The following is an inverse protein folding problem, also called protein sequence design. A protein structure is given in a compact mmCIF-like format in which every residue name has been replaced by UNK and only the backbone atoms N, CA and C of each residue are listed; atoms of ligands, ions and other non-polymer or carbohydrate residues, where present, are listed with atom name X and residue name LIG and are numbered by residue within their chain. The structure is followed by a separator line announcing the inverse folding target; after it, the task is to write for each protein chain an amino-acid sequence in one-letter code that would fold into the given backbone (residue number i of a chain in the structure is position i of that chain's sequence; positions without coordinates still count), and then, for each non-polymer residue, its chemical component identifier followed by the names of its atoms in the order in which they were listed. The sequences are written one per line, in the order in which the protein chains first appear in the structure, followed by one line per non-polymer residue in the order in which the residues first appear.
data_IF_877080953742
#
_entry.id   IF_877080953742
#
_cell.length_a   1.000
_cell.length_b   1.000
_cell.length_c   1.000
_cell.angle_alpha   90.00
_cell.angle_beta   90.00
_cell.angle_gamma   90.00
#
_symmetry.space_group_name_H-M   'P 1'
#
loop_
_entity.id
_entity.type
_entity.pdbx_description
1 polymer ?
#
# COMPACT_ATOMS: atom_id res chain seq x y z
N UNK A 1 -10.07 12.48 3.38
CA UNK A 1 -10.41 10.75 3.98
C UNK A 1 -10.23 10.11 2.74
N UNK A 2 -10.97 10.16 1.90
CA UNK A 2 -10.76 8.96 0.85
C UNK A 2 -9.34 8.79 0.29
N UNK A 3 -8.58 9.72 0.13
CA UNK A 3 -7.09 9.57 -0.25
C UNK A 3 -6.20 9.21 1.51
N UNK A 4 -6.58 9.16 2.43
CA UNK A 4 -6.04 8.61 3.40
C UNK A 4 -6.21 7.52 3.75
N UNK A 5 -7.33 6.96 3.33
CA UNK A 5 -7.76 5.55 3.22
C UNK A 5 -7.11 4.65 2.07
N UNK A 6 -6.59 5.32 1.02
CA UNK A 6 -5.58 4.63 0.22
C UNK A 6 -4.59 4.36 0.73
N UNK A 7 -3.65 5.44 1.44
CA UNK A 7 -2.59 4.98 1.91
C UNK A 7 -2.32 4.27 3.21
N UNK A 8 -3.57 4.34 4.05
CA UNK A 8 -3.82 3.50 5.12
C UNK A 8 -4.34 2.40 4.38
N UNK A 9 -3.17 1.25 4.69
CA UNK A 9 -3.77 -0.21 4.29
C UNK A 9 -3.15 -1.10 4.75
N UNK A 10 -3.11 -2.32 4.05
CA UNK A 10 -1.92 -3.62 4.31
C UNK A 10 -0.43 -3.20 3.92
N UNK A 11 -0.27 -1.92 3.35
CA UNK A 11 1.25 -1.25 2.98
C UNK A 11 2.15 -1.46 4.94
N UNK A 12 1.33 -0.62 5.94
CA UNK A 12 1.04 -0.05 6.93
C UNK A 12 1.19 -1.32 8.04
N UNK A 13 0.44 -2.25 7.57
CA UNK A 13 0.17 -3.40 9.12
C UNK A 13 0.38 -4.10 8.56
N UNK A 14 1.00 -5.00 7.53
CA UNK A 14 1.63 -6.11 6.63
C UNK A 14 2.78 -5.86 5.99
N UNK A 15 2.67 -4.94 5.69
CA UNK A 15 4.27 -5.02 4.71
C UNK A 15 5.12 -4.40 5.22
N UNK A 16 5.03 -3.18 6.27
CA UNK A 16 5.71 -2.79 6.87
C UNK A 16 6.38 -3.11 7.85
N UNK A 17 5.76 -3.77 8.56
CA UNK A 17 6.46 -4.48 9.74
C UNK A 17 7.73 -5.80 9.37
N UNK A 18 7.18 -6.46 8.52
CA UNK A 18 8.02 -7.72 7.92
C UNK A 18 9.77 -6.99 7.43
N UNK A 19 9.61 -5.51 6.11
CA UNK A 19 10.52 -5.27 5.60
C UNK A 19 11.22 -4.47 7.13
N UNK A 20 10.56 -3.80 7.92
CA UNK A 20 11.15 -3.41 8.88
C UNK A 20 11.75 -4.75 9.74
N UNK A 21 11.57 -6.24 10.03
CA UNK A 21 11.78 -7.01 10.55
C UNK A 21 13.38 -7.53 9.56
N UNK A 22 13.19 -7.27 8.34
CA UNK A 22 14.52 -7.68 7.75
C UNK A 22 15.53 -6.81 7.52
N UNK A 23 15.21 -5.66 8.05
CA UNK A 23 15.92 -4.93 7.93
C UNK A 23 16.60 -4.10 9.07
N UNK A 24 16.41 -4.39 10.17
CA UNK A 24 17.34 -3.73 11.76
C UNK A 24 16.11 -2.75 12.18
N UNK A 25 14.64 -3.03 12.39
CA UNK A 25 13.70 -2.54 13.39
C UNK A 25 13.56 -0.97 13.10
N UNK A 26 14.74 -0.58 13.98
CA UNK A 26 14.65 1.06 14.00
C UNK A 26 15.42 1.63 13.18
N UNK A 27 16.19 1.26 12.24
CA UNK A 27 17.41 1.58 11.16
C UNK A 27 16.27 1.99 10.08
N UNK A 28 15.74 0.60 9.40
CA UNK A 28 14.80 0.58 9.02
C UNK A 28 13.64 1.83 9.20
N UNK A 29 12.52 1.71 9.96
CA UNK A 29 11.72 2.95 10.65
C UNK A 29 12.76 4.70 10.36
N UNK A 30 13.67 4.88 11.04
CA UNK A 30 14.34 5.70 10.12
C UNK A 30 14.45 6.05 8.98
N UNK A 31 14.94 5.38 8.01
CA UNK A 31 15.33 5.79 6.94
C UNK A 31 13.68 5.56 5.81
N UNK A 32 12.90 4.90 6.75
CA UNK A 32 11.39 5.03 6.20
C UNK A 32 10.84 6.32 6.24
N UNK A 33 11.05 6.52 7.16
CA UNK A 33 10.52 8.52 7.45
C UNK A 33 11.32 9.14 6.99
N UNK A 34 12.91 9.22 6.64
CA UNK A 34 13.31 10.27 5.56
C UNK A 34 12.48 9.78 3.99
N UNK A 35 12.44 8.43 3.57
CA UNK A 35 12.16 8.08 2.23
C UNK A 35 10.42 8.95 2.22
N UNK A 36 9.64 8.84 3.21
CA UNK A 36 7.97 9.08 3.08
C UNK A 36 7.96 10.58 3.32
N UNK A 37 9.12 11.39 3.68
CA UNK A 37 8.59 13.14 3.91
C UNK A 37 9.83 13.57 2.92
N UNK A 38 10.78 13.08 2.70
CA UNK A 38 11.03 13.82 1.54
C UNK A 38 10.77 13.12 0.13
N UNK A 39 10.48 12.29 -0.13
CA UNK A 39 10.19 11.79 -1.67
C UNK A 39 9.41 11.51 -1.63
N UNK A 40 8.19 10.54 -1.07
CA UNK A 40 7.11 10.19 -0.54
C UNK A 40 5.39 10.95 -0.91
N UNK A 41 5.67 12.05 -0.24
CA UNK A 41 4.94 13.15 0.18
C UNK A 41 5.04 14.06 -1.09
N UNK A 42 6.49 14.53 -1.20
CA UNK A 42 6.51 15.12 -2.65
C UNK A 42 5.97 14.73 -3.67
N UNK A 43 5.79 13.37 -4.23
CA UNK A 43 5.29 12.26 -4.96
C UNK A 43 3.87 12.42 -5.24
N UNK A 44 3.39 12.90 -3.60
CA UNK A 44 1.95 12.83 -3.33
C UNK A 44 1.55 14.31 -3.61
N UNK A 45 1.82 15.02 -3.36
CA UNK A 45 1.72 16.85 -4.04
C UNK A 45 1.59 16.78 -5.17
N UNK A 46 2.77 15.80 -6.35
CA UNK A 46 2.75 16.15 -7.20
C UNK A 46 1.35 15.29 -8.21
N UNK A 47 1.14 14.35 -7.64
CA UNK A 47 0.02 13.71 -8.52
C UNK A 47 -1.14 14.23 -8.18
N UNK A 48 -1.39 15.03 -6.74
CA UNK A 48 -2.42 15.73 -6.70
C UNK A 48 -2.54 16.95 -7.48
N UNK A 49 -0.94 17.53 -7.37
CA UNK A 49 -1.27 18.88 -8.68
C UNK A 49 -1.70 17.91 -10.17
N UNK A 50 -1.27 17.54 -10.44
CA UNK A 50 -1.30 16.51 -11.72
C UNK A 50 -2.77 16.66 -12.20
N UNK A 51 -3.25 15.88 -10.85
CA UNK A 51 -4.87 15.59 -11.20
C UNK A 51 -5.92 16.64 -10.92
N UNK A 52 -5.66 17.39 -10.08
CA UNK A 52 -6.38 18.54 -9.69
C UNK A 52 -6.58 19.37 -10.73
N UNK A 53 -5.49 20.10 -11.57
CA UNK A 53 -5.05 20.91 -12.67
C UNK A 53 -6.07 20.26 -13.93
N UNK A 54 -6.11 18.82 -13.81
CA UNK A 54 -6.01 18.25 -15.18
C UNK A 54 -7.79 17.83 -15.25
N UNK A 55 -8.26 17.91 -13.89
CA UNK A 55 -9.42 16.93 -13.95
C UNK A 55 -9.51 15.55 -14.49
N UNK A 56 -8.65 14.48 -15.21
CA UNK A 56 -8.77 13.87 -15.49
C UNK A 56 -8.29 12.47 -14.70
N UNK A 57 -8.16 11.25 -15.25
CA UNK A 57 -7.79 10.01 -14.89
C UNK A 57 -5.94 10.24 -15.33
N UNK A 58 -5.02 9.41 -15.36
CA UNK A 58 -3.81 9.39 -15.70
C UNK A 58 -3.95 9.76 -17.20
N UNK A 59 -4.04 8.64 -18.10
CA UNK A 59 -3.91 8.21 -19.25
C UNK A 59 -4.26 9.97 -19.99
N UNK A 60 -5.44 10.67 -19.81
CA UNK A 60 -5.80 12.07 -20.16
C UNK A 60 -5.06 13.14 -19.39
N UNK A 61 -4.80 13.05 -17.70
CA UNK A 61 -4.26 13.93 -17.58
C UNK A 61 -2.79 14.73 -17.97
N UNK A 62 -2.15 13.98 -18.41
CA UNK A 62 -0.59 14.17 -18.61
C UNK A 62 -0.80 14.85 -20.39
N UNK A 63 -1.53 14.10 -21.52
CA UNK A 63 -1.54 15.20 -22.31
C UNK A 63 -2.27 16.09 -22.58
N UNK A 64 -3.46 16.29 -21.72
CA UNK A 64 -4.16 17.81 -21.46
C UNK A 64 -3.03 18.82 -20.16
N UNK A 65 -2.17 18.24 -19.74
CA UNK A 65 -1.56 19.55 -19.14
C UNK A 65 -0.30 19.57 -20.55
N UNK A 66 0.11 18.84 -21.04
CA UNK A 66 1.25 19.46 -22.25
C UNK A 66 0.59 18.71 -23.75
N UNK A 67 -0.76 19.63 -24.23
CA UNK A 67 -0.80 19.04 -25.39
C UNK A 67 0.22 18.82 -26.77
N UNK A 68 0.94 19.83 -26.16
CA UNK A 68 1.97 19.67 -27.83
C UNK A 68 3.01 17.99 -27.25
N UNK A 69 3.13 17.43 -26.50
CA UNK A 69 3.78 16.51 -26.26
C UNK A 69 2.70 14.72 -25.76
N UNK A 70 1.88 14.61 -27.07
CA UNK A 70 0.48 13.66 -26.34
C UNK A 70 1.30 12.21 -26.01
N UNK A 71 2.58 12.23 -26.09
CA UNK A 71 2.68 11.18 -25.77
C UNK A 71 3.40 10.70 -24.44
N UNK A 72 3.53 11.58 -23.75
CA UNK A 72 3.47 11.30 -21.89
C UNK A 72 2.10 10.65 -21.66
N UNK A 73 0.70 10.48 -22.35
CA UNK A 73 -0.42 9.94 -22.05
C UNK A 73 0.20 8.27 -21.85
N UNK A 74 1.43 7.94 -22.66
CA UNK A 74 2.22 6.39 -21.84
C UNK A 74 2.82 6.41 -20.65
N UNK A 75 2.94 7.70 -19.85
CA UNK A 75 2.76 7.36 -18.71
C UNK A 75 1.84 7.16 -17.59
N UNK A 76 0.43 7.67 -18.19
CA UNK A 76 -0.52 7.69 -17.45
C UNK A 76 -0.90 6.00 -17.88
N UNK A 77 -0.94 5.50 -18.77
CA UNK A 77 -0.82 3.92 -19.32
C UNK A 77 -0.54 2.84 -18.37
N UNK A 78 1.41 3.61 -18.32
CA UNK A 78 1.99 2.63 -17.14
C UNK A 78 1.53 2.69 -15.64
N UNK A 79 1.19 3.97 -15.20
CA UNK A 79 0.28 4.25 -14.44
C UNK A 79 -0.95 3.05 -14.03
N UNK A 80 -1.82 3.02 -14.97
CA UNK A 80 -3.17 2.23 -14.99
C UNK A 80 -2.64 0.29 -15.06
N UNK A 81 -1.33 0.47 -15.73
CA UNK A 81 -0.89 -1.17 -15.54
C UNK A 81 -0.89 -1.36 -14.51
N UNK A 82 0.70 -0.88 -14.02
CA UNK A 82 1.14 -0.74 -12.21
C UNK A 82 -0.01 -0.81 -11.48
N UNK A 83 -1.20 -0.16 -11.40
CA UNK A 83 -2.26 -0.51 -10.58
C UNK A 83 -2.68 -1.48 -10.75
N UNK A 84 -2.87 -1.81 -12.23
CA UNK A 84 -3.83 -3.00 -12.56
C UNK A 84 -2.77 -4.26 -11.44
N UNK A 85 -1.87 -4.51 -11.90
CA UNK A 85 -0.75 -5.88 -11.16
C UNK A 85 -1.05 -5.67 -9.86
N UNK A 86 -0.68 -4.49 -9.04
CA UNK A 86 -0.68 -4.12 -7.68
C UNK A 86 -1.99 -4.87 -7.31
N UNK A 87 -3.03 -4.36 -7.73
CA UNK A 87 -4.65 -5.05 -7.24
C UNK A 87 -4.51 -6.33 -7.37
N UNK A 88 -4.72 -6.89 -8.47
CA UNK A 88 -4.16 -8.20 -8.49
C UNK A 88 -3.75 -9.08 -7.37
N UNK A 89 -2.62 -8.75 -7.25
CA UNK A 89 -1.37 -9.32 -6.08
C UNK A 89 -2.43 -9.08 -4.65
N UNK A 90 -2.68 -7.63 -4.42
CA UNK A 90 -3.56 -7.25 -3.11
C UNK A 90 -4.82 -8.26 -3.05
N UNK A 91 -5.75 -8.46 -3.97
CA UNK A 91 -6.66 -9.09 -3.62
C UNK A 91 -6.40 -10.76 -3.53
N UNK A 92 -5.46 -11.12 -4.00
CA UNK A 92 -4.54 -12.54 -3.36
C UNK A 92 -4.54 -12.14 -1.50
N UNK A 93 -3.67 -11.57 -1.30
CA UNK A 93 -3.58 -11.23 0.26
C UNK A 93 -4.48 -11.01 0.84
N UNK A 94 -5.87 -10.15 0.54
CA UNK A 94 -7.05 -9.37 0.84
C UNK A 94 -7.90 -10.91 1.65
N UNK A 95 -7.58 -11.80 0.25
CA UNK A 95 -8.36 -13.34 0.57
C UNK A 95 -7.76 -13.96 1.22
N UNK A 96 -6.48 -14.26 1.53
CA UNK A 96 -5.79 -14.69 2.86
C UNK A 96 -6.15 -14.44 4.24
N UNK A 97 -6.35 -13.07 4.52
CA UNK A 97 -6.75 -12.04 5.29
C UNK A 97 -8.18 -12.22 5.64
N UNK A 98 -8.84 -12.23 4.67
CA UNK A 98 -10.12 -12.86 5.19
C UNK A 98 -10.42 -13.73 5.38
N UNK A 99 -9.47 -15.15 5.12
CA UNK A 99 -9.84 -16.38 4.99
C UNK A 99 -9.67 -16.39 6.71
N UNK A 100 -8.21 -15.96 7.26
CA UNK A 100 -7.85 -16.33 8.90
C UNK A 100 -8.47 -14.95 9.12
N UNK A 101 -9.69 -14.54 8.72
CA UNK A 101 -10.60 -13.69 9.91
C UNK A 101 -11.73 -14.68 10.30
N UNK A 102 -11.77 -15.24 8.94
CA UNK A 102 -12.78 -16.35 9.15
C UNK A 102 -12.36 -17.39 10.37
N UNK A 103 -11.53 -18.25 9.88
CA UNK A 103 -10.80 -18.89 11.00
C UNK A 103 -10.60 -18.75 12.07
N UNK A 104 -10.43 -17.12 12.43
CA UNK A 104 -10.60 -16.69 14.01
C UNK A 104 -11.86 -16.64 14.51
N UNK A 105 -12.53 -16.25 13.52
CA UNK A 105 -14.32 -16.61 13.97
C UNK A 105 -14.57 -17.64 14.28
N UNK A 106 -14.50 -18.60 13.86
CA UNK A 106 -14.75 -20.04 13.98
C UNK A 106 -13.86 -20.72 15.12
N UNK A 107 -13.05 -20.28 15.45
CA UNK A 107 -11.97 -21.19 16.36
C UNK A 107 -11.34 -21.72 16.08
N UNK A 108 -11.04 -22.06 14.70
CA UNK A 108 -10.10 -23.07 13.60
C UNK A 108 -8.54 -22.82 14.38
N UNK A 109 -8.23 -20.87 13.91
CA UNK A 109 -6.64 -21.27 14.30
C UNK A 109 -6.46 -21.41 15.88
N UNK A 110 -7.59 -21.16 16.65
CA UNK A 110 -7.10 -21.95 18.29
C UNK A 110 -6.96 -22.79 18.36
N UNK A 111 -7.37 -24.05 17.34
CA UNK A 111 -7.14 -25.28 17.69
C UNK A 111 -5.96 -25.93 16.98
N UNK A 112 -4.63 -25.33 15.77
CA UNK A 112 -4.28 -25.23 15.33
C UNK A 112 -2.78 -25.68 17.03
N UNK A 113 -1.65 -26.54 16.76
CA UNK A 113 -0.68 -26.64 17.70
C UNK A 113 0.23 -25.55 17.10
N UNK A 114 1.32 -24.49 17.96
CA UNK A 114 1.87 -23.59 17.71
C UNK A 114 2.76 -23.69 16.41
N UNK A 115 3.69 -25.19 15.88
CA UNK A 115 4.68 -25.56 15.32
C UNK A 115 3.67 -25.46 13.94
N UNK A 116 2.28 -26.12 14.10
CA UNK A 116 1.23 -25.93 12.72
C UNK A 116 1.14 -25.07 11.63
N UNK A 117 1.24 -23.70 12.59
CA UNK A 117 1.16 -22.40 11.68
C UNK A 117 1.51 -22.49 10.34
N UNK A 118 2.92 -22.94 10.02
CA UNK A 118 3.96 -22.43 8.86
C UNK A 118 2.70 -23.72 7.75
N UNK A 119 2.11 -24.88 8.08
CA UNK A 119 2.19 -26.14 7.41
C UNK A 119 0.80 -25.98 7.24
N UNK A 120 0.03 -25.11 8.10
CA UNK A 120 -1.76 -24.26 7.97
C UNK A 120 -1.66 -23.75 6.30
N UNK A 121 -1.02 -22.64 6.86
CA UNK A 121 -1.18 -21.18 5.90
C UNK A 121 -0.65 -22.19 4.29
N UNK A 122 0.74 -23.11 4.14
CA UNK A 122 1.08 -23.47 3.26
C UNK A 122 0.09 -24.62 2.60
N UNK A 123 -0.84 -24.92 3.20
CA UNK A 123 -2.00 -25.53 2.98
C UNK A 123 -3.21 -24.86 2.98
N UNK A 124 -3.28 -23.68 3.49
CA UNK A 124 -4.20 -23.20 3.00
C UNK A 124 -3.85 -22.31 1.71
N UNK A 125 -2.92 -22.02 1.19
CA UNK A 125 -2.49 -21.49 0.02
C UNK A 125 -2.13 -22.07 -1.52
N UNK A 126 -1.95 -23.22 -0.89
CA UNK A 126 -2.32 -24.66 -1.96
C UNK A 126 -3.13 -24.76 -2.25
N UNK A 127 -4.52 -24.59 -1.21
CA UNK A 127 -5.41 -25.28 -2.15
C UNK A 127 -6.35 -24.12 -2.87
N UNK A 128 -6.76 -24.97 -4.18
CA UNK A 128 -7.58 -24.42 -5.33
C UNK A 128 -8.12 -23.40 -4.95
N UNK A 129 -9.35 -23.79 -3.95
CA UNK A 129 -10.45 -23.03 -3.73
C UNK A 129 -10.45 -22.24 -2.82
N UNK A 130 -9.80 -22.36 -1.58
CA UNK A 130 -9.80 -21.61 -0.60
C UNK A 130 -9.73 -20.13 -1.00
N UNK A 131 -8.36 -19.85 -1.16
CA UNK A 131 -7.89 -18.40 -1.41
C UNK A 131 -8.51 -17.94 -2.20
N UNK A 132 -9.10 -18.42 -3.45
CA UNK A 132 -9.74 -17.98 -5.10
C UNK A 132 -11.46 -17.23 -3.89
N UNK A 133 -12.19 -18.29 -3.31
CA UNK A 133 -13.09 -17.90 -2.78
C UNK A 133 -13.14 -16.64 -1.90
N UNK A 134 -12.34 -16.13 -1.19
CA UNK A 134 -12.09 -15.36 -0.19
C UNK A 134 -11.88 -14.20 -0.86
N UNK A 135 -10.77 -14.16 -2.04
CA UNK A 135 -10.31 -13.10 -2.63
C UNK A 135 -11.38 -12.50 -3.95
N UNK A 136 -12.39 -13.00 -4.36
CA UNK A 136 -14.32 -13.36 -4.89
C UNK A 136 -14.81 -12.67 -3.95
N UNK A 137 -15.25 -12.82 -2.24
CA UNK A 137 -16.17 -12.64 -1.48
C UNK A 137 -15.72 -11.06 -1.57
N UNK A 138 -13.67 -10.66 -0.91
CA UNK A 138 -13.66 -9.51 -0.65
C UNK A 138 -13.28 -8.75 -1.90
N UNK A 139 -13.48 -8.80 -2.96
CA UNK A 139 -13.47 -8.54 -4.46
C UNK A 139 -15.32 -7.49 -4.30
N UNK A 140 -15.71 -8.62 -4.31
CA UNK A 140 -17.45 -8.10 -3.87
C UNK A 140 -17.56 -6.90 -3.03
N UNK A 141 -17.12 -7.28 -2.05
CA UNK A 141 -17.44 -5.88 -1.06
C UNK A 141 -16.71 -4.47 -1.28
N UNK A 142 -15.76 -4.49 -2.13
CA UNK A 142 -14.67 -3.37 -2.60
C UNK A 142 -15.98 -2.78 -3.91
N UNK A 143 -16.21 -3.86 -4.42
CA UNK A 143 -16.73 -3.17 -6.20
C UNK A 143 -18.59 -2.75 -5.56
N UNK A 144 -18.90 -3.24 -4.36
CA UNK A 144 -20.50 -2.79 -3.83
C UNK A 144 -20.15 -1.37 -3.14
N UNK A 145 -18.86 -0.71 -2.55
CA UNK A 145 -18.53 0.26 -2.56
C UNK A 145 -18.26 1.26 -3.32
N UNK A 146 -17.53 0.87 -4.62
CA UNK A 146 -17.34 1.18 -5.93
C UNK A 146 -18.62 1.50 -6.73
N UNK A 147 -19.73 0.78 -6.66
CA UNK A 147 -20.62 1.25 -7.31
C UNK A 147 -21.80 1.95 -6.60
N UNK A 148 -21.15 2.50 -5.26
CA UNK A 148 -22.26 3.82 -4.28
C UNK A 148 -21.69 5.02 -4.87
N UNK A 149 -20.57 5.14 -5.65
CA UNK A 149 -19.99 5.86 -6.61
C UNK A 149 -18.93 7.31 -5.08
N UNK A 150 -18.47 8.32 -5.32
CA UNK A 150 -17.14 8.84 -4.58
C UNK A 150 -17.76 9.35 -3.51
N UNK A 151 -18.52 9.95 -3.43
CA UNK A 151 -18.98 10.42 -2.18
C UNK A 151 -20.12 9.80 -1.05
N UNK A 152 -20.92 8.74 -2.08
CA UNK A 152 -21.89 7.90 -1.26
C UNK A 152 -21.35 6.48 -0.79
N UNK A 153 -20.30 6.02 -1.58
CA UNK A 153 -19.46 5.00 -1.13
C UNK A 153 -18.26 5.15 -0.39
N UNK A 154 -17.44 5.65 -1.77
CA UNK A 154 -15.88 5.81 -1.18
C UNK A 154 -15.73 6.74 -0.12
N UNK A 155 -16.15 7.83 0.13
CA UNK A 155 -15.94 9.12 1.07
C UNK A 155 -16.37 8.11 2.60
N UNK A 156 -17.47 8.01 2.30
CA UNK A 156 -18.73 7.79 3.60
C UNK A 156 -17.99 6.32 4.01
N UNK A 157 -17.46 5.37 3.28
CA UNK A 157 -16.79 4.15 3.94
C UNK A 157 -15.59 4.57 4.39
N UNK A 158 -14.66 5.39 3.84
CA UNK A 158 -13.57 5.77 4.21
C UNK A 158 -13.74 6.53 5.55
N UNK A 159 -14.81 7.61 5.85
CA UNK A 159 -14.85 8.32 7.37
C UNK A 159 -15.19 7.32 8.27
N UNK A 160 -16.08 5.87 8.09
CA UNK A 160 -15.93 5.11 9.12
C UNK A 160 -15.32 4.21 9.62
N UNK A 161 -14.25 3.76 8.36
CA UNK A 161 -13.45 2.74 8.61
C UNK A 161 -12.17 3.45 9.39
N UNK A 162 -11.44 4.62 8.91
CA UNK A 162 -10.55 5.24 9.41
C UNK A 162 -10.44 5.40 10.99
N UNK A 163 -11.36 5.72 11.73
CA UNK A 163 -11.45 5.93 13.19
C UNK A 163 -11.57 4.46 13.88
N UNK A 164 -12.29 3.33 13.12
CA UNK A 164 -12.11 1.97 13.35
C UNK A 164 -10.68 1.43 13.41
N UNK A 165 -10.47 1.74 12.20
CA UNK A 165 -8.79 1.01 12.06
C UNK A 165 -7.80 1.31 13.05
N UNK A 166 -7.69 2.73 13.64
CA UNK A 166 -7.37 3.49 14.53
C UNK A 166 -7.04 3.06 16.27
N UNK A 167 -8.44 2.85 16.26
CA UNK A 167 -9.48 2.12 17.57
C UNK A 167 -8.70 1.09 17.71
N UNK A 168 -8.74 -0.10 16.81
CA UNK A 168 -8.54 -1.64 16.52
C UNK A 168 -6.55 -1.77 17.03
N UNK A 169 -5.99 -0.56 16.12
CA UNK A 169 -4.72 -0.75 15.79
C UNK A 169 -3.93 -0.63 17.74
N UNK A 170 -4.65 0.59 17.86
CA UNK A 170 -4.04 1.03 19.43
C UNK A 170 -4.84 0.34 20.69
N UNK A 171 -6.09 -1.04 20.57
CA UNK A 171 -5.87 -2.01 21.31
C UNK A 171 -4.98 -2.85 21.39
N UNK A 172 -4.67 -2.83 20.09
CA UNK A 172 -3.96 -4.45 19.95
C UNK A 172 -1.90 -3.74 20.34
N UNK A 173 -2.09 -2.47 20.12
CA UNK A 173 -0.67 -2.35 20.76
C UNK A 173 -0.92 -1.56 22.37
N UNK A 174 -1.99 -1.39 23.42
CA UNK A 174 -2.45 -1.60 24.27
C UNK A 174 -2.08 -2.59 25.09
N UNK A 175 -2.50 -3.86 24.05
CA UNK A 175 -2.07 -5.45 24.81
C UNK A 175 -0.47 -6.30 24.56
N UNK A 176 -0.10 -5.59 23.29
CA UNK A 176 1.04 -6.11 22.68
C UNK A 176 2.20 -5.72 24.20
N UNK A 177 1.90 -4.01 24.71
CA UNK A 177 2.93 -3.43 25.27
C UNK A 177 2.93 -3.97 26.82
N UNK A 178 1.59 -4.92 27.04
CA UNK A 178 1.13 -5.61 28.36
C UNK A 178 1.94 -6.90 28.45
N UNK A 179 2.20 -7.51 27.25
CA UNK A 179 3.20 -8.80 27.20
C UNK A 179 4.29 -8.64 27.93
N UNK A 180 4.77 -10.09 29.06
CA UNK A 180 6.28 -10.36 29.34
C UNK A 180 7.58 -10.35 27.84
N UNK A 181 8.24 -9.45 28.04
CA UNK A 181 9.20 -8.85 27.23
C UNK A 181 8.81 -8.21 26.21
N UNK A 182 7.64 -7.30 25.85
CA UNK A 182 7.60 -6.53 25.45
C UNK A 182 8.56 -5.33 24.90
N UNK A 183 9.65 -4.94 25.83
CA UNK A 183 10.76 -3.81 25.80
C UNK A 183 11.64 -4.31 24.87
N UNK A 184 12.13 -5.67 24.50
CA UNK A 184 12.97 -6.31 23.54
C UNK A 184 12.40 -5.81 22.14
N UNK A 185 11.04 -6.05 21.76
CA UNK A 185 10.32 -5.73 20.34
C UNK A 185 10.27 -3.50 20.67
N UNK A 186 9.89 -2.99 21.65
CA UNK A 186 9.68 -1.68 21.63
C UNK A 186 11.23 -1.60 21.68
N UNK A 187 12.78 -2.18 21.76
CA UNK A 187 13.90 -1.71 21.48
C UNK A 187 14.34 -1.89 20.22
N UNK A 188 13.79 -3.10 19.57
CA UNK A 188 13.83 -3.24 18.20
C UNK A 188 13.57 -2.42 17.20
N UNK A 189 12.18 -1.73 17.53
CA UNK A 189 11.51 -0.90 17.03
C UNK A 189 12.31 0.77 16.84
N UNK A 190 13.17 1.35 17.69
CA UNK A 190 13.41 2.41 18.69
C UNK A 190 15.14 2.50 18.98
N UNK A 191 15.63 1.73 18.86
CA UNK A 191 17.44 1.59 18.96
C UNK A 191 17.57 1.17 17.61
N UNK A 192 18.46 1.79 16.67
CA UNK A 192 18.86 2.14 15.66
C UNK A 192 19.93 0.97 15.59
N UNK A 193 20.03 0.14 14.72
CA UNK A 193 21.26 -0.63 14.48
C UNK A 193 21.61 -0.78 13.00
N UNK A 194 22.27 0.25 12.39
CA UNK A 194 22.61 0.06 11.20
C UNK A 194 23.45 -0.89 10.38
N UNK A 195 23.84 -1.90 11.22
CA UNK A 195 24.64 -2.81 10.83
C UNK A 195 23.84 -3.69 9.75
N UNK A 196 22.35 -3.92 9.64
CA UNK A 196 21.29 -4.98 9.59
C UNK A 196 21.04 -4.15 7.73
N UNK A 197 21.37 -3.09 7.78
CA UNK A 197 20.69 -2.22 6.90
C UNK A 197 21.71 -2.29 5.63
N UNK A 198 21.12 -3.08 4.49
CA UNK A 198 22.02 -3.52 3.46
C UNK A 198 21.08 -2.69 2.26
N UNK A 199 21.77 -2.28 1.27
CA UNK A 199 21.62 -1.60 -0.49
C UNK A 199 19.82 -2.42 -0.49
N UNK A 200 19.41 -3.31 -0.41
CA UNK A 200 18.46 -4.33 -0.68
C UNK A 200 17.38 -3.92 0.21
N UNK A 201 17.85 -3.63 1.65
CA UNK A 201 17.03 -2.94 2.44
C UNK A 201 16.61 -1.73 2.34
N UNK A 202 17.61 -0.62 1.97
CA UNK A 202 17.01 0.80 1.69
C UNK A 202 16.76 1.00 0.32
N UNK A 203 16.56 -0.03 -0.88
CA UNK A 203 15.68 -0.39 -1.86
C UNK A 203 14.23 -0.99 -1.59
N UNK A 204 14.26 -1.80 -1.03
CA UNK A 204 12.75 -2.40 -0.29
C UNK A 204 12.13 -0.96 0.61
N UNK A 205 12.64 -0.18 1.40
CA UNK A 205 12.08 0.46 2.11
C UNK A 205 11.53 1.99 1.41
N UNK A 206 12.21 2.14 0.33
CA UNK A 206 11.92 3.36 -0.38
C UNK A 206 11.36 2.86 -1.49
N UNK A 207 10.98 2.07 -2.05
CA UNK A 207 9.46 0.66 -2.52
C UNK A 207 8.34 0.56 -1.77
N UNK A 208 8.40 0.70 -0.16
CA UNK A 208 7.65 0.63 0.80
C UNK A 208 6.92 1.82 1.05
N UNK A 209 7.93 3.26 0.99
CA UNK A 209 7.57 3.94 1.71
C UNK A 209 6.19 4.84 -0.24
N UNK A 210 6.75 4.62 -1.37
CA UNK A 210 6.02 4.98 -2.62
C UNK A 210 4.55 4.02 -2.58
N UNK A 211 5.00 2.39 -1.87
CA UNK A 211 3.39 1.93 -2.20
C UNK A 211 2.27 2.40 -1.03
N UNK A 212 3.06 2.52 0.19
CA UNK A 212 2.42 2.91 1.36
C UNK A 212 1.53 4.05 1.33
N UNK A 213 2.23 4.99 0.63
CA UNK A 213 1.52 6.61 0.26
C UNK A 213 0.91 6.41 -1.42
N UNK A 214 1.06 5.46 -2.24
CA UNK A 214 -0.20 4.60 -2.98
C UNK A 214 0.03 5.50 -4.81
N UNK A 215 1.61 6.22 -4.42
CA UNK A 215 2.31 6.84 -5.45
C UNK A 215 2.88 6.11 -6.35
N UNK A 216 3.26 7.00 -7.74
CA UNK A 216 4.07 5.97 -8.86
C UNK A 216 3.06 5.22 -9.73
N UNK A 217 1.91 5.25 -9.23
CA UNK A 217 0.99 4.42 -10.16
C UNK A 217 -0.31 4.88 -10.37
N UNK A 218 -0.30 6.17 -10.62
CA UNK A 218 -1.30 7.51 -10.88
C UNK A 218 -2.49 7.24 -10.03
N UNK A 219 -2.65 6.45 -9.34
CA UNK A 219 -3.85 6.58 -7.94
C UNK A 219 -4.12 7.79 -7.27
N UNK A 220 -2.65 8.52 -7.03
CA UNK A 220 -3.16 9.59 -6.39
C UNK A 220 -3.35 10.81 -7.55
N UNK A 221 -3.10 10.75 -8.58
CA UNK A 221 -3.68 11.63 -9.51
C UNK A 221 -5.06 11.72 -10.01
N UNK A 222 -5.67 10.02 -9.77
CA UNK A 222 -6.91 10.59 -9.46
C UNK A 222 -8.35 10.64 -8.44
N UNK A 223 -7.50 10.40 -7.30
CA UNK A 223 -7.63 11.16 -6.38
C UNK A 223 -7.50 12.50 -6.33
N UNK A 224 -6.57 13.29 -6.21
CA UNK A 224 -6.63 14.73 -6.92
C UNK A 224 -7.55 15.06 -8.01
N UNK A 225 -7.51 14.79 -8.78
CA UNK A 225 -8.92 15.29 -9.69
C UNK A 225 -10.50 15.50 -9.19
N UNK A 226 -10.07 14.43 -8.16
CA UNK A 226 -11.49 15.16 -7.14
C UNK A 226 -11.30 16.22 -5.68
N UNK A 227 -10.08 16.75 -5.84
CA UNK A 227 -9.82 17.47 -4.45
C UNK A 227 -10.21 18.81 -5.22
N UNK A 228 -11.29 19.88 -4.33
CA UNK A 228 -11.88 20.72 -4.26
C UNK A 228 -10.55 21.84 -4.84
N UNK A 229 -10.87 23.02 -5.73
CA UNK A 229 -10.08 23.94 -5.86
C UNK A 229 -9.60 24.90 -4.76
N UNK A 230 -10.38 25.09 -3.89
CA UNK A 230 -10.56 25.59 -2.56
C UNK A 230 -9.16 24.67 -1.72
N UNK A 231 -9.45 23.21 -1.63
CA UNK A 231 -8.62 22.58 -0.72
C UNK A 231 -7.18 22.52 -0.82
N UNK A 232 -6.41 22.99 0.61
CA UNK A 232 -4.86 23.01 0.61
C UNK A 232 -4.12 21.85 0.25
N UNK A 233 -3.31 21.90 -1.02
CA UNK A 233 -3.04 20.75 -1.74
C UNK A 233 -1.63 19.84 -0.23
N UNK A 234 -0.54 20.99 0.44
CA UNK A 234 0.24 20.84 1.09
C UNK A 234 -0.20 20.29 2.07
N UNK A 235 -1.30 21.10 3.17
CA UNK A 235 -1.95 20.63 4.32
C UNK A 235 -2.42 19.43 3.97
N UNK A 236 -3.43 18.83 3.03
CA UNK A 236 -3.99 17.32 2.76
C UNK A 236 -2.90 16.69 2.77
N UNK A 237 -1.66 16.32 1.89
CA UNK A 237 -0.65 15.81 1.93
C UNK A 237 0.16 15.57 2.85
N UNK A 238 0.73 16.67 3.73
CA UNK A 238 0.77 16.25 5.11
C UNK A 238 0.29 15.54 5.99
N UNK A 239 -1.29 15.96 5.80
CA UNK A 239 -2.22 15.03 6.65
C UNK A 239 -2.18 13.72 6.37
N UNK A 240 -2.08 13.20 5.33
CA UNK A 240 -1.95 11.39 4.87
C UNK A 240 -0.29 10.85 5.24
N UNK A 241 0.46 12.10 4.94
CA UNK A 241 0.96 11.51 5.54
C UNK A 241 1.71 11.07 6.66
N UNK A 242 1.29 12.03 7.51
CA UNK A 242 1.29 11.80 8.93
C UNK A 242 0.30 10.75 9.56
N UNK A 243 -0.79 10.89 8.97
CA UNK A 243 -1.96 8.97 9.35
C UNK A 243 -0.90 7.94 8.62
N UNK A 244 -0.57 7.89 7.47
CA UNK A 244 0.36 6.64 7.23
C UNK A 244 0.89 6.69 7.77
N UNK A 245 1.94 7.13 8.59
CA UNK A 245 3.02 6.93 8.95
C UNK A 245 2.90 6.50 10.59
N UNK A 246 1.91 7.18 11.22
CA UNK A 246 1.39 6.68 12.51
C UNK A 246 0.45 5.46 13.01
N UNK A 247 0.03 4.94 11.34
CA UNK A 247 -0.30 3.37 11.60
C UNK A 247 0.27 2.72 11.30
N UNK A 248 1.58 3.03 10.77
CA UNK A 248 2.86 2.59 9.89
C UNK A 248 3.89 1.91 11.73
N UNK A 249 3.70 3.19 12.56
CA UNK A 249 4.55 2.94 13.65
C UNK A 249 3.34 2.05 14.80
N UNK A 250 2.76 2.58 14.45
CA UNK A 250 1.67 2.18 15.49
C UNK A 250 1.56 0.76 14.94
N UNK A 251 1.57 0.01 13.87
CA UNK A 251 1.53 -1.62 13.71
C UNK A 251 2.62 -2.45 14.12
N UNK A 252 4.29 -1.44 13.93
CA UNK A 252 5.18 -2.12 14.75
C UNK A 252 5.50 -2.28 16.10
N UNK A 253 4.47 -1.57 16.82
CA UNK A 253 4.38 -1.12 18.49
C UNK A 253 3.47 -2.73 18.36
N UNK A 254 2.53 -2.40 17.93
CA UNK A 254 1.47 -3.68 17.97
C UNK A 254 2.12 -5.25 17.95
N UNK A 255 2.90 -5.36 16.67
CA UNK A 255 3.91 -6.40 16.30
C UNK A 255 4.93 -6.63 16.93
N UNK A 256 5.61 -6.40 16.78
CA UNK A 256 7.34 -6.47 17.30
C UNK A 256 7.25 -7.05 18.77
N UNK A 257 6.51 -5.87 19.89
CA UNK A 257 6.84 -6.55 21.09
C UNK A 257 5.62 -7.62 21.47
N UNK A 258 5.23 -7.97 20.61
CA UNK A 258 4.11 -9.05 20.88
C UNK A 258 5.36 -10.80 20.35
N UNK A 259 5.72 -10.51 18.89
CA UNK A 259 6.55 -11.22 18.35
C UNK A 259 7.63 -11.76 19.59
N UNK A 260 8.41 -10.59 20.21
CA UNK A 260 9.30 -10.72 20.99
C UNK A 260 8.89 -11.30 21.97
N UNK A 261 7.86 -11.18 22.69
CA UNK A 261 7.51 -11.89 24.03
C UNK A 261 6.99 -13.32 23.56
N UNK A 262 6.67 -13.74 22.56
CA UNK A 262 6.68 -14.98 22.19
C UNK A 262 8.25 -15.96 21.42
N UNK A 263 8.93 -15.46 21.87
CA UNK A 263 10.28 -15.58 21.10
C UNK A 263 10.35 -16.23 19.94
N UNK A 264 9.79 -15.62 18.99
CA UNK A 264 9.31 -15.28 17.30
C UNK A 264 10.64 -14.55 16.99
N UNK A 265 10.89 -14.89 15.40
CA UNK A 265 11.65 -14.24 14.59
C UNK A 265 10.80 -12.83 13.84
N UNK A 266 11.47 -12.01 14.20
CA UNK A 266 10.74 -10.70 14.09
C UNK A 266 10.94 -10.72 12.04
N UNK A 267 12.05 -11.24 11.61
CA UNK A 267 12.56 -11.34 10.11
C UNK A 267 11.85 -12.41 9.21
N UNK A 268 10.71 -13.40 9.66
CA UNK A 268 9.95 -14.05 8.99
C UNK A 268 9.40 -13.44 7.69
N UNK A 269 9.80 -12.71 7.30
CA UNK A 269 8.64 -11.69 6.40
C UNK A 269 7.42 -11.87 5.75
N UNK A 270 6.80 -11.85 4.93
CA UNK A 270 5.56 -11.77 4.41
C UNK A 270 5.11 -13.03 5.46
N UNK A 271 5.28 -14.27 5.89
CA UNK A 271 4.92 -15.03 6.58
C UNK A 271 4.48 -14.72 8.52
N UNK A 272 5.17 -13.63 8.50
CA UNK A 272 5.36 -13.26 9.93
C UNK A 272 3.52 -12.51 10.63
N UNK A 273 2.67 -12.31 9.43
CA UNK A 273 1.34 -11.97 9.62
C UNK A 273 0.49 -13.02 10.03
N UNK A 274 0.70 -14.36 9.00
CA UNK A 274 -0.01 -15.60 8.80
C UNK A 274 0.72 -16.63 9.49
N UNK A 275 1.67 -16.68 9.78
CA UNK A 275 2.36 -18.37 10.09
C UNK A 275 3.06 -17.09 12.23
N UNK A 276 3.72 -16.62 12.26
CA UNK A 276 4.01 -15.88 13.81
C UNK A 276 3.26 -15.26 14.53
N UNK A 277 2.34 -14.62 14.27
CA UNK A 277 1.37 -13.70 14.99
C UNK A 277 -0.14 -14.13 15.71
N UNK A 278 0.24 -15.63 14.77
CA UNK A 278 -1.19 -16.51 15.77
C UNK A 278 -0.77 -17.60 16.38
N UNK A 279 0.69 -17.76 16.27
CA UNK A 279 1.23 -18.10 17.70
C UNK A 279 1.20 -17.37 18.66
N UNK A 280 1.33 -16.23 18.38
CA UNK A 280 1.35 -15.37 19.83
C UNK A 280 0.23 -14.87 20.20
N UNK A 281 -0.62 -15.10 19.56
CA UNK A 281 -2.05 -15.19 20.10
C UNK A 281 -2.46 -16.45 20.75
N UNK A 282 -2.25 -17.44 20.16
CA UNK A 282 -2.37 -18.98 20.71
C UNK A 282 -1.29 -18.71 21.94
N UNK A 283 -0.84 -18.29 22.32
CA UNK A 283 -0.07 -18.54 23.60
C UNK A 283 -0.77 -17.31 25.25
N UNK A 284 -1.17 -16.64 24.61
CA UNK A 284 -2.55 -15.81 25.60
C UNK A 284 -3.98 -16.66 25.91
N UNK A 285 -3.95 -17.85 25.23
CA UNK A 285 -5.02 -18.63 25.91
C UNK A 285 -6.27 -17.78 25.04
N UNK A 286 -7.41 -17.82 25.51
CA UNK A 286 -8.97 -17.59 25.05
C UNK A 286 -8.77 -16.05 24.98
N UNK A 287 -7.92 -14.80 25.68
CA UNK A 287 -7.95 -13.48 25.45
C UNK A 287 -7.19 -13.84 23.86
N UNK A 288 -6.46 -14.10 23.61
CA UNK A 288 -5.79 -14.03 22.51
C UNK A 288 -6.34 -14.93 21.35
N UNK A 289 -7.46 -15.25 21.08
CA UNK A 289 -8.49 -15.81 20.17
C UNK A 289 -9.34 -14.42 19.88
N UNK A 290 -9.67 -13.56 20.61
CA UNK A 290 -10.49 -12.85 20.81
C UNK A 290 -9.44 -11.31 19.96
N UNK A 291 -8.38 -11.25 20.41
CA UNK A 291 -7.21 -10.67 19.43
C UNK A 291 -6.78 -11.19 18.27
N UNK A 292 -7.07 -12.34 17.85
CA UNK A 292 -6.85 -13.20 16.73
C UNK A 292 -7.66 -12.12 15.47
N UNK A 293 -9.04 -12.49 16.65
CA UNK A 293 -10.19 -11.96 15.59
C UNK A 293 -10.32 -10.60 15.18
N UNK A 294 -9.66 -9.55 16.52
CA UNK A 294 -9.55 -8.06 15.98
C UNK A 294 -8.74 -7.34 15.27
N UNK A 295 -7.35 -8.54 15.43
CA UNK A 295 -6.58 -8.10 14.57
C UNK A 295 -6.34 -8.38 12.63
N UNK A 296 -7.06 -10.08 12.40
CA UNK A 296 -7.70 -9.92 11.36
C UNK A 296 -8.70 -9.02 10.76
N UNK A 297 -9.61 -9.00 11.73
CA UNK A 297 -10.42 -7.63 11.33
C UNK A 297 -9.52 -6.33 10.71
N UNK A 298 -8.76 -5.64 11.55
CA UNK A 298 -7.73 -5.12 11.20
C UNK A 298 -7.51 -4.72 10.32
N UNK A 299 -6.76 -6.32 9.59
CA UNK A 299 -6.41 -6.12 8.31
C UNK A 299 -7.44 -6.20 6.99
N UNK A 300 -8.33 -6.93 7.30
CA UNK A 300 -9.31 -6.94 6.64
C UNK A 300 -10.27 -5.62 6.21
N UNK A 301 -10.49 -5.04 6.95
CA UNK A 301 -11.04 -3.14 6.68
C UNK A 301 -9.52 -1.97 6.38
N UNK A 302 -8.43 -2.26 6.61
CA UNK A 302 -7.61 -2.10 6.08
C UNK A 302 -7.13 -2.13 5.00
N UNK A 303 -6.95 -3.35 4.44
CA UNK A 303 -6.98 -3.54 3.21
C UNK A 303 -8.19 -3.46 1.93
N UNK A 304 -9.59 -3.39 2.71
CA UNK A 304 -10.53 -2.94 1.97
C UNK A 304 -10.39 -1.55 1.64
N UNK A 305 -9.65 -0.57 2.12
CA UNK A 305 -9.68 0.88 2.26
C UNK A 305 -8.90 1.09 0.97
N UNK A 306 -7.65 0.59 0.60
CA UNK A 306 -6.35 0.75 -0.50
C UNK A 306 -7.06 -0.35 -1.36
N UNK A 307 -7.72 -1.43 -1.63
CA UNK A 307 -8.67 -2.12 -2.77
C UNK A 307 -9.74 -1.43 -3.42
N UNK A 308 -10.36 -0.62 -2.63
CA UNK A 308 -11.16 0.65 -2.83
C UNK A 308 -10.98 1.38 -3.95
N UNK A 309 -9.47 2.04 -3.08
CA UNK A 309 -8.84 3.18 -4.04
C UNK A 309 -7.87 2.65 -5.53
N UNK A 310 -7.49 1.35 -5.92
CA UNK A 310 -6.94 0.37 -6.73
C UNK A 310 -8.42 0.57 -7.70
N UNK A 311 -8.95 0.04 -7.02
CA UNK A 311 -10.66 -0.39 -7.66
C UNK A 311 -10.76 0.63 -8.88
N UNK A 312 -10.96 2.16 -7.49
CA UNK A 312 -11.82 3.49 -7.99
C UNK A 312 -10.88 3.97 -9.02
N UNK A 313 -9.21 3.61 -9.26
CA UNK A 313 -8.16 4.58 -10.13
C UNK A 313 -8.64 3.79 -11.53
N UNK A 314 -8.51 2.38 -11.74
CA UNK A 314 -8.83 1.61 -13.01
C UNK A 314 -10.75 1.95 -13.01
N UNK A 315 -11.37 2.23 -12.45
CA UNK A 315 -12.91 2.35 -12.79
C UNK A 315 -12.94 3.85 -13.66
N UNK A 316 -12.46 5.02 -12.94
CA UNK A 316 -12.29 6.19 -13.65
C UNK A 316 -11.50 6.44 -14.70
N UNK A 317 -10.30 5.37 -15.13
CA UNK A 317 -9.68 5.39 -16.14
C UNK A 317 -10.69 4.93 -17.30
N UNK A 318 -11.41 3.75 -17.23
CA UNK A 318 -12.67 3.31 -18.13
C UNK A 318 -13.49 4.86 -18.12
N UNK A 319 -14.28 5.28 -17.47
CA UNK A 319 -15.00 6.35 -17.10
C UNK A 319 -14.93 7.54 -18.12
N UNK A 320 -13.31 7.53 -17.82
CA UNK A 320 -12.73 8.74 -18.70
C UNK A 320 -13.06 8.68 -20.16
N UNK A 321 -12.89 7.43 -20.65
CA UNK A 321 -13.47 6.87 -21.90
C UNK A 321 -14.46 7.02 -22.84
N UNK A 322 -15.19 7.32 -21.43
CA UNK A 322 -16.80 7.29 -22.45
C UNK A 322 -17.91 5.98 -21.41
N UNK A 323 -17.12 5.48 -20.27
CA UNK A 323 -17.75 4.43 -20.45
C UNK A 323 -18.72 4.38 -18.89
N UNK A 324 -20.20 3.91 -18.97
CA UNK A 324 -20.63 4.35 -17.94
C UNK A 324 -20.08 3.60 -16.09
N UNK A 325 -20.09 4.60 -15.49
CA UNK A 325 -19.22 4.26 -14.38
C UNK A 325 -19.06 2.58 -13.60
N UNK A 326 -20.71 2.39 -13.22
CA UNK A 326 -21.14 0.97 -12.99
C UNK A 326 -20.48 0.26 -13.94
N UNK A 327 -20.15 0.38 -14.79
CA UNK A 327 -19.96 -1.01 -15.78
C UNK A 327 -18.43 -1.09 -16.50
N UNK A 328 -18.04 0.07 -16.05
CA UNK A 328 -16.89 -0.03 -15.84
C UNK A 328 -16.27 -0.72 -14.63
N UNK A 329 -16.70 -0.17 -13.91
CA UNK A 329 -16.18 -1.04 -12.48
C UNK A 329 -16.60 -2.40 -12.36
N UNK A 330 -17.86 -2.71 -12.87
CA UNK A 330 -18.01 -4.55 -13.04
C UNK A 330 -16.86 -5.19 -14.21
N UNK A 331 -16.64 -4.49 -15.07
CA UNK A 331 -15.52 -5.28 -16.31
C UNK A 331 -14.10 -4.69 -15.64
N UNK A 332 -13.81 -4.07 -14.54
CA UNK A 332 -12.43 -4.02 -14.07
C UNK A 332 -12.62 -5.48 -13.23
N UNK A 333 -13.55 -5.72 -12.22
CA UNK A 333 -13.57 -6.24 -11.38
C UNK A 333 -13.83 -7.29 -12.01
N UNK A 334 -14.17 -7.71 -13.32
CA UNK A 334 -14.43 -9.54 -13.91
C UNK A 334 -12.67 -9.29 -14.27
N UNK A 335 -11.60 -8.68 -14.58
CA UNK A 335 -10.73 -8.77 -14.96
C UNK A 335 -9.61 -9.28 -14.10
N UNK A 336 -9.59 -8.38 -12.56
CA UNK A 336 -9.00 -8.43 -11.31
C UNK A 336 -9.54 -10.20 -10.77
N UNK A 337 -10.83 -10.62 -11.18
CA UNK A 337 -10.94 -11.92 -10.42
C UNK A 337 -10.17 -12.80 -11.53
N UNK A 338 -10.09 -12.80 -13.06
CA UNK A 338 -9.21 -13.77 -13.66
C UNK A 338 -7.77 -13.40 -13.18
N UNK A 339 -7.46 -12.37 -13.30
CA UNK A 339 -5.83 -12.08 -13.05
C UNK A 339 -5.41 -12.33 -11.88
N UNK A 340 -6.09 -12.69 -10.71
CA UNK A 340 -6.43 -12.75 -9.01
C UNK A 340 -5.79 -14.50 -8.85
N UNK A 341 -6.83 -14.95 -9.79
CA UNK A 341 -6.84 -16.21 -9.57
C UNK A 341 -5.83 -16.76 -10.65
N UNK A 342 -5.36 -16.19 -11.50
CA UNK A 342 -3.97 -16.93 -12.17
C UNK A 342 -2.66 -16.51 -10.71
N UNK A 343 -2.98 -15.15 -10.55
CA UNK A 343 -1.83 -15.16 -9.01
C UNK A 343 -2.36 -16.27 -7.94
N UNK A 344 -3.47 -16.48 -7.27
CA UNK A 344 -3.32 -17.58 -6.34
C UNK A 344 -3.27 -18.75 -7.00
N UNK A 345 -3.36 -19.69 -8.31
CA UNK A 345 -2.91 -20.57 -8.64
C UNK A 345 -1.35 -20.72 -8.49
N UNK A 346 -0.83 -19.36 -8.69
CA UNK A 346 1.32 -20.11 -7.92
C UNK A 346 1.15 -20.83 -7.18
N UNK A 347 0.37 -21.08 -5.93
CA UNK A 347 0.94 -22.13 -4.85
C UNK A 347 0.14 -23.52 -5.38
N UNK A 348 -0.23 -23.62 -6.29
CA UNK A 348 -0.75 -24.79 -6.01
C UNK A 348 0.18 -26.64 -6.72
N UNK A 349 1.21 -26.10 -6.95
CA UNK A 349 1.96 -26.86 -7.70
C UNK A 349 1.69 -27.12 -9.27
N UNK A 350 0.81 -26.62 -9.82
CA UNK A 350 0.82 -26.36 -11.24
C UNK A 350 1.71 -25.24 -12.01
N UNK A 351 1.71 -25.32 -13.55
CA UNK A 351 2.22 -24.85 -13.98
C UNK A 351 2.99 -23.68 -13.88
N UNK A 352 2.08 -22.41 -13.02
CA UNK A 352 2.42 -21.28 -12.49
C UNK A 352 3.61 -20.96 -10.89
N UNK A 353 3.71 -22.73 -10.71
CA UNK A 353 4.48 -22.33 -10.00
C UNK A 353 5.77 -22.33 -9.50
N UNK A 354 6.13 -22.67 -11.08
CA UNK A 354 7.73 -22.70 -11.61
C UNK A 354 7.92 -22.05 -13.02
N UNK A 355 7.44 -20.64 -12.87
CA UNK A 355 7.51 -20.27 -14.30
C UNK A 355 8.83 -19.46 -14.98
N UNK A 356 9.31 -19.07 -13.80
CA UNK A 356 10.05 -17.39 -13.55
C UNK A 356 11.37 -18.64 -13.55
N UNK A 357 12.76 -18.10 -14.60
CA UNK A 357 14.07 -17.98 -14.24
C UNK A 357 14.39 -17.94 -13.00
N UNK A 358 14.75 -18.82 -11.98
CA UNK A 358 15.68 -18.56 -10.75
C UNK A 358 14.36 -19.33 -9.91
N UNK A 359 13.57 -20.12 -10.01
CA UNK A 359 12.74 -20.36 -9.53
C UNK A 359 11.55 -19.93 -8.41
N UNK A 360 10.99 -18.73 -8.92
CA UNK A 360 9.91 -18.29 -8.35
C UNK A 360 8.57 -18.03 -9.03
N UNK A 361 7.80 -18.38 -8.04
CA UNK A 361 6.13 -18.69 -8.35
C UNK A 361 5.64 -17.33 -9.16
N UNK A 362 4.85 -17.48 -9.80
CA UNK A 362 4.08 -16.08 -10.48
C UNK A 362 3.67 -15.11 -9.85
N UNK A 363 3.02 -15.31 -8.26
CA UNK A 363 3.08 -14.15 -7.66
C UNK A 363 4.15 -13.64 -6.98
N UNK A 364 5.31 -14.49 -6.67
CA UNK A 364 6.88 -13.53 -5.75
C UNK A 364 7.15 -12.76 -6.85
N UNK A 365 6.39 -13.65 -8.42
CA UNK A 365 7.62 -11.89 -9.59
C UNK A 365 6.52 -11.57 -10.08
N UNK A 366 5.29 -11.26 -9.82
CA UNK A 366 4.39 -9.88 -10.06
C UNK A 366 4.43 -9.42 -8.33
N UNK A 367 5.03 -10.04 -7.38
CA UNK A 367 5.31 -9.14 -6.32
C UNK A 367 5.92 -8.18 -6.27
N UNK A 368 7.38 -8.94 -6.37
CA UNK A 368 8.56 -8.42 -6.57
C UNK A 368 8.90 -7.26 -7.67
N UNK A 369 8.13 -6.66 -8.95
CA UNK A 369 7.88 -6.47 -10.25
C UNK A 369 6.75 -5.26 -9.61
N UNK A 370 5.98 -5.46 -8.68
CA UNK A 370 4.74 -4.29 -8.18
C UNK A 370 5.33 -3.73 -6.97
N UNK A 371 6.52 -4.11 -6.08
CA UNK A 371 6.88 -3.97 -4.83
C UNK A 371 8.17 -2.91 -5.15
N UNK A 372 9.20 -3.93 -6.18
CA UNK A 372 10.59 -3.00 -5.95
C UNK A 372 10.72 -1.81 -7.57
N UNK A 373 9.77 -2.32 -8.52
CA UNK A 373 10.43 -1.50 -10.01
C UNK A 373 9.45 -0.80 -10.51
N UNK A 374 7.95 -1.42 -10.41
CA UNK A 374 7.03 -0.53 -11.25
C UNK A 374 6.85 1.09 -10.73
N UNK A 375 6.34 1.02 -9.67
CA UNK A 375 6.15 2.47 -8.65
C UNK A 375 7.09 3.23 -8.70
N UNK A 376 8.63 2.97 -8.35
CA UNK A 376 9.90 3.87 -8.94
C UNK A 376 9.61 4.58 -10.12
N UNK A 377 9.33 3.08 -11.08
CA UNK A 377 9.49 3.74 -12.44
C UNK A 377 8.80 4.75 -12.84
N UNK A 378 7.53 4.91 -12.89
CA UNK A 378 6.10 5.28 -12.43
C UNK A 378 6.27 7.03 -11.71
N UNK A 379 6.74 6.71 -10.73
CA UNK A 379 7.09 8.26 -9.91
C UNK A 379 8.16 8.84 -10.63
N UNK A 380 9.37 8.06 -10.70
CA UNK A 380 10.68 8.98 -11.69
C UNK A 380 9.77 9.65 -13.19
N UNK A 381 9.05 9.15 -13.67
CA UNK A 381 8.66 9.35 -14.95
C UNK A 381 7.62 10.76 -14.16
N UNK A 382 6.80 10.32 -13.54
CA UNK A 382 6.23 11.51 -12.93
C UNK A 382 6.87 12.64 -12.76
N UNK A 383 8.07 12.15 -12.14
CA UNK A 383 8.40 13.77 -11.50
C UNK A 383 9.36 14.43 -12.47
N UNK A 384 9.58 13.62 -13.55
CA UNK A 384 10.44 14.31 -14.82
C UNK A 384 9.26 14.70 -15.57
N UNK A 385 7.72 14.48 -15.78
CA UNK A 385 7.06 15.31 -16.23
C UNK A 385 6.81 16.39 -15.75
N UNK A 386 6.64 16.30 -14.43
CA UNK A 386 6.01 17.74 -13.45
C UNK A 386 7.59 18.51 -13.06
N UNK A 387 8.38 18.51 -13.15
CA UNK A 387 9.62 19.21 -12.65
C UNK A 387 10.13 19.89 -13.85
N UNK A 388 10.14 18.70 -15.48
CA UNK A 388 10.61 19.74 -16.92
C UNK A 388 9.56 19.69 -18.00
N UNK A 389 8.71 19.28 -17.67
CA UNK A 389 7.64 19.36 -18.69
C UNK A 389 6.48 20.45 -18.34
N UNK A 390 5.95 20.14 -17.39
CA UNK A 390 4.49 21.13 -17.19
C UNK A 390 5.49 22.64 -16.88
N UNK A 391 4.22 23.28 -17.26
CA UNK A 391 4.32 24.81 -16.93
C UNK A 391 4.91 25.37 -15.32
N UNK A 392 5.56 25.83 -15.18
CA UNK A 392 5.71 26.11 -13.76
C UNK A 392 4.92 27.17 -12.75
N UNK A 393 4.18 27.88 -13.72
CA UNK A 393 3.34 28.87 -13.64
C UNK A 393 1.50 28.37 -12.89
N UNK A 394 1.62 26.93 -13.69
CA UNK A 394 0.13 26.17 -13.67
C UNK A 394 0.78 25.50 -11.98
N UNK A 395 1.81 24.90 -11.94
CA UNK A 395 2.22 24.45 -10.84
C UNK A 395 2.24 25.26 -9.62
N UNK A 396 2.71 26.17 -10.06
CA UNK A 396 2.35 27.12 -8.48
C UNK A 396 1.52 27.50 -8.10
N UNK A 397 0.28 27.98 -8.98
CA UNK A 397 -1.15 28.14 -9.36
C UNK A 397 -1.92 27.33 -8.13
N UNK A 398 -1.30 25.98 -8.45
CA UNK A 398 -2.11 25.00 -7.59
C UNK A 398 -1.23 24.86 -6.29
N UNK A 399 0.02 25.11 -6.31
CA UNK A 399 0.33 25.13 -4.49
C UNK A 399 0.18 26.39 -4.03
N UNK A 400 0.11 27.58 -4.44
CA UNK A 400 -0.34 28.50 -3.94
C UNK A 400 -2.33 28.81 -3.45
N UNK A 401 -2.76 27.80 -3.87
CA UNK A 401 -4.31 27.41 -4.14
C UNK A 401 -4.84 28.83 -4.45
N UNK A 402 -4.69 29.07 -6.03
CA UNK A 402 -4.38 30.20 -6.98
C UNK A 402 -4.42 31.81 -6.06
N UNK A 403 -2.85 31.55 -5.46
CA UNK A 403 -2.34 33.09 -4.98
C UNK A 403 -3.01 33.14 -3.72
N UNK A 404 -4.31 32.31 -3.25
CA UNK A 404 -4.35 32.43 -1.09
C UNK A 404 -2.96 32.20 -0.81
N UNK A 405 -2.46 30.91 -1.26
CA UNK A 405 -1.44 30.77 -0.08
C UNK A 405 0.04 31.59 -0.34
N UNK A 406 0.85 32.15 0.66
CA UNK A 406 2.06 32.87 0.74
C UNK A 406 2.96 31.24 0.60
N UNK A 407 3.09 30.98 0.06
CA UNK A 407 3.73 29.57 -0.31
C UNK A 407 5.66 30.33 -1.26
N UNK A 408 6.08 31.53 -0.99
CA UNK A 408 7.12 31.78 -1.69
C UNK A 408 8.51 30.62 -1.56
N UNK A 409 9.51 30.20 0.23
CA UNK A 409 10.14 29.66 0.21
C UNK A 409 9.87 28.16 -0.33
N UNK A 410 8.64 27.67 0.29
CA UNK A 410 8.28 26.27 -0.12
C UNK A 410 8.05 26.05 -1.58
N UNK A 411 7.97 27.23 -2.30
CA UNK A 411 8.33 26.57 -4.00
C UNK A 411 9.41 26.20 -4.34
N UNK A 412 10.57 27.23 -3.78
CA UNK A 412 11.88 27.23 -4.13
C UNK A 412 12.03 25.44 -3.79
N UNK A 413 11.92 25.52 -2.55
CA UNK A 413 12.41 23.57 -1.98
C UNK A 413 11.43 23.00 -2.28
N UNK A 414 10.82 22.97 -2.84
CA UNK A 414 9.50 21.28 -3.44
C UNK A 414 9.94 21.15 -4.91
N UNK A 415 10.31 22.59 -5.64
CA UNK A 415 11.30 22.40 -6.95
C UNK A 415 12.41 21.92 -6.93
N UNK A 416 13.26 22.79 -6.02
CA UNK A 416 14.59 21.19 -6.09
C UNK A 416 14.48 19.86 -5.35
N UNK A 417 13.61 19.62 -4.63
CA UNK A 417 13.19 18.27 -4.68
C UNK A 417 12.48 17.36 -5.62
N UNK A 418 11.26 18.38 -6.08
CA UNK A 418 10.83 17.05 -7.16
C UNK A 418 11.67 17.00 -8.44
N UNK A 419 12.88 18.16 -9.05
CA UNK A 419 13.28 18.26 -10.38
C UNK A 419 14.72 17.58 -10.06
N UNK A 420 15.45 17.51 -8.79
CA UNK A 420 16.71 16.71 -8.58
C UNK A 420 16.74 16.19 -7.53
N UNK A 421 16.13 16.47 -6.31
CA UNK A 421 16.52 15.17 -5.30
C UNK A 421 15.59 13.90 -5.29
N UNK A 422 14.37 13.80 -5.55
CA UNK A 422 13.40 12.48 -6.04
C UNK A 422 14.27 11.70 -7.48
N UNK A 423 14.40 12.51 -8.47
CA UNK A 423 14.77 11.91 -9.49
C UNK A 423 15.93 10.73 -9.31
N UNK A 424 16.73 12.16 -8.55
CA UNK A 424 18.21 10.96 -8.47
C UNK A 424 18.15 10.12 -7.14
N UNK A 425 17.25 10.00 -6.22
CA UNK A 425 16.92 8.95 -5.27
C UNK A 425 15.77 7.71 -5.74
N UNK A 426 15.19 8.22 -6.67
CA UNK A 426 14.60 6.59 -7.72
C UNK A 426 15.35 6.29 -8.77
N UNK A 427 16.73 7.18 -9.72
CA UNK A 427 17.40 6.50 -10.03
C UNK A 427 18.64 5.73 -9.56
N UNK A 428 19.03 6.39 -8.87
CA UNK A 428 19.85 5.68 -7.71
C UNK A 428 19.18 4.31 -7.68
N UNK A 429 18.21 3.91 -6.63
CA UNK A 429 17.31 2.99 -6.29
C UNK A 429 17.00 2.06 -7.57
N UNK A 430 16.51 2.12 -8.75
CA UNK A 430 16.51 1.58 -9.85
C UNK A 430 17.68 1.05 -10.28
N UNK A 431 18.73 1.84 -10.63
CA UNK A 431 20.02 1.03 -10.97
C UNK A 431 20.80 0.14 -9.60
N UNK A 432 20.55 0.94 -8.81
CA UNK A 432 20.74 -1.17 -7.45
C UNK A 432 20.49 -1.93 -7.80
N UNK A 433 19.11 -2.03 -7.96
CA UNK A 433 17.81 -2.74 -7.79
C UNK A 433 18.05 -3.90 -9.42
N UNK A 434 19.07 -3.59 -10.26
CA UNK A 434 19.61 -3.95 -11.50
C UNK A 434 20.95 -4.84 -11.42
N UNK A 435 21.68 -4.44 -10.39
CA UNK A 435 22.98 -4.50 -10.11
C UNK A 435 22.83 -5.49 -9.24
N UNK A 436 22.11 -5.50 -8.07
CA UNK A 436 21.54 -6.95 -7.27
C UNK A 436 21.04 -8.00 -7.73
#
# INVERSE_FOLDING_TARGET
MAAAGSAVGLGNIWRFPYICGQYGGAACLFVYLLFVFLIGMVLLMTEFVIGRRSGFSPEKAFPALCPKRPAWKLVGLYGMFTCFLILAIYLVISGWTLGYFWESLTGTLASIADDGFKAHFDAFVASPWKPVVFLVIFLIFTLLVILGGVQKGIEKVSKLLMPILLVLVLLLCVRSLTLPGASKGLAYLFHPDFSLLTWDGILAILGQALFSLSVGMGAMIVYGSYIPRDSNILKNAMWITVCDVTIAVLAGIAIFPAVFAAGQNPADGPGLVYQVLPVVFNSMGTVGQVFAVLFFLLLVLAALTSAISLLETLTAWLADKGMKRKVAAVIITLLEVVLGVFVAYSFTGGPLSDITPGGKNFFDWVNDLTGAYLPPIGALLTVIFFGWVMKKEDIYDELSNHGVLKVSWFKVFYHILVRFVAPAALLVSLVASILT
#
